data_IF_756026720732
#
_entry.id   IF_756026720732
#
_cell.length_a   1.000
_cell.length_b   1.000
_cell.length_c   1.000
_cell.angle_alpha   90.00
_cell.angle_beta   90.00
_cell.angle_gamma   90.00
#
_symmetry.space_group_name_H-M   'P 1'
#
loop_
_entity.id
_entity.type
_entity.pdbx_description
1 polymer ?
#
# COMPACT_ATOMS: atom_id res chain seq x y z
N UNK A 1 15.61 2.85 5.82
CA UNK A 1 15.49 1.59 6.63
C UNK A 1 15.72 1.07 6.25
N UNK A 2 16.79 -0.19 6.05
CA UNK A 2 16.92 -1.74 5.51
C UNK A 2 16.74 -2.42 6.51
N UNK A 3 16.08 -3.69 6.09
CA UNK A 3 15.97 -4.97 7.07
C UNK A 3 16.90 -5.32 7.83
N UNK A 4 16.79 -5.56 8.78
CA UNK A 4 17.87 -6.13 9.81
C UNK A 4 17.69 -7.38 9.31
N UNK A 5 19.11 -8.06 8.96
CA UNK A 5 19.49 -9.75 8.34
C UNK A 5 19.62 -9.94 9.87
N UNK A 6 18.62 -11.10 9.74
CA UNK A 6 17.96 -12.10 10.84
C UNK A 6 19.63 -12.74 11.66
N UNK A 7 20.41 -12.96 10.87
CA UNK A 7 22.23 -13.28 11.79
C UNK A 7 22.50 -12.32 11.30
N UNK A 8 24.04 -12.34 12.00
CA UNK A 8 25.44 -11.67 11.61
C UNK A 8 26.07 -12.92 11.22
N UNK A 9 25.94 -13.08 9.83
CA UNK A 9 26.81 -14.42 9.38
C UNK A 9 27.82 -13.59 9.02
N UNK A 10 29.35 -14.40 9.73
CA UNK A 10 30.57 -13.61 9.71
C UNK A 10 30.59 -13.75 7.88
N UNK A 11 30.91 -12.14 7.53
CA UNK A 11 31.32 -12.36 6.09
C UNK A 11 32.75 -12.68 6.06
N UNK A 12 32.81 -13.38 4.57
CA UNK A 12 34.54 -13.52 4.64
C UNK A 12 35.34 -12.45 4.83
N UNK A 13 36.90 -12.58 4.51
CA UNK A 13 37.84 -11.16 4.45
C UNK A 13 37.86 -10.93 3.37
N UNK A 14 37.15 -10.99 2.31
CA UNK A 14 36.96 -10.87 0.83
C UNK A 14 35.81 -9.70 0.76
N UNK A 15 34.52 -10.36 1.39
CA UNK A 15 33.41 -9.80 1.83
C UNK A 15 33.40 -8.18 1.89
N UNK A 16 34.44 -8.42 3.41
CA UNK A 16 34.60 -7.56 4.19
C UNK A 16 35.77 -6.29 3.82
N UNK A 17 36.47 -6.71 2.92
CA UNK A 17 37.36 -5.58 1.93
C UNK A 17 36.50 -5.60 0.99
N UNK A 18 35.47 -6.38 -0.11
CA UNK A 18 34.77 -5.32 -0.80
C UNK A 18 33.74 -4.44 -0.23
N UNK A 19 32.92 -4.55 1.17
CA UNK A 19 32.24 -3.53 1.62
C UNK A 19 33.04 -2.42 1.90
N UNK A 20 34.64 -2.43 2.64
CA UNK A 20 35.21 -1.03 3.46
C UNK A 20 35.32 -0.39 2.15
N UNK A 21 35.82 -1.06 0.70
CA UNK A 21 35.81 -0.04 -0.81
C UNK A 21 34.99 0.32 -0.72
N UNK A 22 33.85 -0.35 -0.52
CA UNK A 22 32.59 0.27 -1.31
C UNK A 22 32.22 1.48 -0.37
N UNK A 23 32.20 1.29 0.93
CA UNK A 23 31.94 2.58 1.80
C UNK A 23 33.07 3.69 1.66
N UNK A 24 34.23 3.40 0.94
CA UNK A 24 35.25 3.94 0.68
C UNK A 24 34.76 5.23 -0.10
N UNK A 25 34.80 4.57 -1.43
CA UNK A 25 34.29 4.99 -3.02
C UNK A 25 32.87 6.26 -2.48
N UNK A 26 31.92 5.56 -1.80
CA UNK A 26 31.02 6.20 -1.07
C UNK A 26 31.06 7.22 -1.09
N UNK A 27 31.96 7.05 0.35
CA UNK A 27 32.32 8.34 1.53
C UNK A 27 32.84 9.76 0.16
N UNK A 28 33.70 9.35 -0.32
CA UNK A 28 34.32 10.10 -1.67
C UNK A 28 33.92 10.61 -2.42
N UNK A 29 32.87 9.75 -3.06
CA UNK A 29 32.13 10.85 -4.12
C UNK A 29 31.10 11.35 -3.45
N UNK A 30 30.34 10.73 -1.87
CA UNK A 30 29.54 12.08 -1.47
C UNK A 30 30.52 13.39 -1.14
N UNK A 31 31.24 12.99 -0.33
CA UNK A 31 32.10 14.22 -0.04
C UNK A 31 31.98 15.42 -1.21
N UNK A 32 32.14 14.75 -2.52
CA UNK A 32 33.17 15.85 -3.89
C UNK A 32 31.42 16.44 -3.80
N UNK A 33 30.28 15.69 -3.72
CA UNK A 33 28.95 16.02 -4.28
C UNK A 33 28.37 17.52 -3.44
N UNK A 34 28.89 16.94 -1.76
CA UNK A 34 28.49 18.07 -0.89
C UNK A 34 29.38 19.23 -1.06
N UNK A 35 30.61 19.29 -1.59
CA UNK A 35 31.31 20.24 -1.96
C UNK A 35 31.05 21.52 -3.03
N UNK A 36 30.44 20.60 -4.58
CA UNK A 36 30.04 20.78 -5.22
C UNK A 36 28.63 21.71 -4.80
N UNK A 37 27.54 20.99 -4.19
CA UNK A 37 26.50 21.56 -3.52
C UNK A 37 26.72 22.87 -2.65
N UNK A 38 27.70 23.00 -2.13
CA UNK A 38 28.21 24.51 -1.06
C UNK A 38 29.35 25.34 -1.94
N UNK A 39 29.79 25.09 -3.40
CA UNK A 39 29.79 26.07 -4.37
C UNK A 39 29.28 26.27 -5.15
N UNK A 40 27.78 25.89 -5.09
CA UNK A 40 26.57 25.95 -6.28
C UNK A 40 26.95 25.29 -7.90
N UNK A 41 27.84 24.62 -7.89
CA UNK A 41 28.35 24.08 -8.70
C UNK A 41 27.03 23.49 -9.78
N UNK A 42 26.39 23.77 -10.73
CA UNK A 42 25.62 23.10 -11.25
C UNK A 42 25.60 22.54 -12.66
N UNK A 43 26.24 21.42 -12.46
CA UNK A 43 26.81 21.29 -14.27
C UNK A 43 26.87 19.89 -14.46
N UNK A 44 26.81 19.07 -15.64
CA UNK A 44 26.98 17.86 -15.78
C UNK A 44 27.70 17.12 -15.12
N UNK A 45 29.30 17.63 -14.57
CA UNK A 45 30.21 16.23 -13.28
C UNK A 45 28.92 16.60 -12.39
N UNK A 46 28.73 17.55 -11.51
CA UNK A 46 27.46 17.71 -10.38
C UNK A 46 26.71 16.37 -10.74
N UNK A 47 25.49 16.26 -12.02
CA UNK A 47 25.21 15.15 -12.25
C UNK A 47 25.73 13.60 -12.25
N UNK A 48 26.73 13.15 -12.56
CA UNK A 48 27.49 12.65 -12.75
C UNK A 48 27.74 11.47 -11.72
N UNK A 49 28.58 12.81 -10.84
CA UNK A 49 28.81 12.18 -9.19
C UNK A 49 27.66 11.98 -8.75
N UNK A 50 26.37 12.77 -8.85
CA UNK A 50 25.11 12.87 -7.78
C UNK A 50 24.56 11.50 -7.76
N UNK A 51 24.72 10.80 -9.62
CA UNK A 51 24.05 9.87 -9.66
C UNK A 51 24.68 8.26 -9.10
N UNK A 52 25.94 8.06 -8.98
CA UNK A 52 26.53 7.41 -8.81
C UNK A 52 26.19 7.31 -6.71
N UNK A 53 25.70 8.37 -6.20
CA UNK A 53 25.76 8.42 -4.73
C UNK A 53 23.98 8.15 -4.49
N UNK A 54 23.32 8.88 -5.56
CA UNK A 54 21.79 8.16 -5.19
C UNK A 54 21.80 7.03 -5.40
N UNK A 55 22.44 6.10 -6.36
CA UNK A 55 21.94 4.71 -6.80
C UNK A 55 22.88 3.61 -5.39
N UNK A 56 23.53 4.28 -4.90
CA UNK A 56 24.26 3.77 -3.57
C UNK A 56 23.59 3.80 -2.50
N UNK A 57 22.83 4.94 -2.14
CA UNK A 57 21.80 5.12 -1.50
C UNK A 57 20.63 6.17 -1.71
N UNK A 58 19.69 5.28 -2.19
CA UNK A 58 18.88 6.17 -2.50
C UNK A 58 17.75 7.17 -1.51
N UNK A 59 18.09 7.22 0.63
CA UNK A 59 17.82 7.58 1.21
C UNK A 59 18.32 8.90 0.88
N UNK A 60 19.29 9.31 0.56
CA UNK A 60 20.41 10.41 0.50
C UNK A 60 19.60 11.54 0.02
N UNK A 61 18.30 12.03 0.34
CA UNK A 61 17.74 13.10 0.35
C UNK A 61 18.17 14.53 0.15
N UNK A 62 19.46 14.72 0.30
CA UNK A 62 20.19 15.73 0.50
C UNK A 62 21.12 15.90 -1.23
N UNK A 63 21.07 15.05 -1.59
CA UNK A 63 21.81 14.76 -2.96
C UNK A 63 20.61 14.68 -3.78
N UNK A 64 19.73 14.36 -3.68
CA UNK A 64 18.74 14.30 -4.68
C UNK A 64 18.04 15.89 -4.63
N UNK A 65 17.78 16.71 -3.78
CA UNK A 65 17.68 18.28 -3.61
C UNK A 65 18.68 18.59 -4.85
N UNK A 66 20.32 18.61 -4.62
CA UNK A 66 20.90 18.93 -5.36
C UNK A 66 21.02 18.55 -6.79
N UNK A 67 20.64 17.65 -7.18
CA UNK A 67 20.15 17.27 -8.81
C UNK A 67 19.22 17.84 -9.39
N UNK A 68 17.76 18.31 -8.58
CA UNK A 68 17.13 19.15 -8.78
C UNK A 68 17.54 20.30 -8.77
N UNK A 69 18.29 20.87 -8.15
CA UNK A 69 18.85 22.11 -8.34
C UNK A 69 19.85 22.31 -9.24
N UNK A 70 20.03 21.29 -9.77
CA UNK A 70 21.38 21.24 -11.16
C UNK A 70 20.70 21.20 -12.23
N UNK A 71 19.71 20.11 -12.23
CA UNK A 71 18.31 20.11 -13.72
C UNK A 71 17.58 21.17 -13.90
N UNK A 72 17.33 22.06 -13.16
CA UNK A 72 16.65 23.27 -13.16
C UNK A 72 17.29 24.17 -13.96
N UNK A 73 18.61 24.27 -13.12
CA UNK A 73 19.81 25.40 -13.38
C UNK A 73 20.18 25.04 -14.91
N UNK A 74 20.38 23.72 -15.62
CA UNK A 74 21.31 23.42 -16.89
C UNK A 74 20.16 23.58 -17.71
N UNK A 75 18.22 23.51 -17.26
CA UNK A 75 17.39 23.67 -18.19
C UNK A 75 16.82 24.93 -18.21
N UNK A 76 17.57 26.45 -17.66
CA UNK A 76 17.45 27.88 -17.54
C UNK A 76 18.33 28.37 -18.34
N UNK A 77 19.43 27.63 -18.50
CA UNK A 77 20.28 27.91 -19.31
C UNK A 77 20.09 27.33 -20.80
N UNK A 78 19.73 26.23 -21.16
CA UNK A 78 19.66 25.43 -22.32
C UNK A 78 18.51 24.24 -22.24
N UNK A 79 17.26 24.68 -22.86
CA UNK A 79 16.03 23.54 -22.65
C UNK A 79 16.21 22.64 -24.09
N UNK A 80 17.59 22.66 -24.93
CA UNK A 80 17.29 21.43 -25.91
C UNK A 80 17.65 20.16 -25.79
N UNK A 81 18.30 20.08 -24.09
CA UNK A 81 18.62 18.83 -23.74
C UNK A 81 17.91 17.92 -22.84
N UNK A 82 16.30 19.06 -22.71
CA UNK A 82 15.44 18.57 -21.47
C UNK A 82 14.58 17.26 -21.69
N UNK A 83 15.07 16.37 -23.40
CA UNK A 83 14.75 15.27 -23.01
C UNK A 83 15.74 14.33 -22.74
N UNK A 84 16.75 14.30 -23.17
CA UNK A 84 17.43 13.49 -22.34
C UNK A 84 18.04 13.30 -20.70
N UNK A 85 17.86 14.14 -20.70
CA UNK A 85 17.86 14.80 -18.92
C UNK A 85 16.66 14.16 -18.51
N UNK A 86 15.52 14.28 -18.97
CA UNK A 86 14.58 13.66 -18.68
C UNK A 86 14.58 11.81 -18.46
N UNK A 87 14.94 11.35 -19.87
CA UNK A 87 15.16 10.42 -19.88
C UNK A 87 16.21 10.14 -19.00
N UNK A 88 17.33 10.23 -18.87
CA UNK A 88 18.61 10.01 -18.07
C UNK A 88 17.62 10.27 -16.11
N UNK A 89 16.97 11.05 -16.13
CA UNK A 89 16.44 10.91 -15.08
C UNK A 89 15.65 10.19 -14.26
N UNK A 90 14.72 9.20 -15.33
CA UNK A 90 13.55 8.39 -15.39
C UNK A 90 14.53 6.96 -14.96
N UNK A 91 15.80 7.11 -16.23
CA UNK A 91 16.64 5.52 -15.78
C UNK A 91 17.15 5.32 -14.11
N UNK A 92 17.45 6.64 -13.66
CA UNK A 92 18.16 6.58 -12.96
C UNK A 92 17.20 6.48 -11.37
N UNK A 93 16.44 7.29 -11.27
CA UNK A 93 15.27 6.94 -10.38
C UNK A 93 14.76 5.79 -10.18
N UNK A 94 14.82 4.81 -11.67
CA UNK A 94 14.12 3.31 -11.75
C UNK A 94 15.15 2.60 -11.04
N UNK A 95 16.67 2.74 -11.32
CA UNK A 95 17.45 1.94 -10.67
C UNK A 95 17.94 1.91 -9.44
N UNK A 96 17.68 3.51 -9.10
CA UNK A 96 17.66 3.72 -7.57
C UNK A 96 16.60 2.88 -6.55
N UNK A 97 15.11 2.99 -7.61
CA UNK A 97 13.78 2.19 -7.13
C UNK A 97 14.35 0.83 -7.07
N UNK A 98 14.44 0.14 -7.79
CA UNK A 98 15.45 -1.33 -8.05
C UNK A 98 16.22 -1.83 -7.10
N UNK A 99 17.39 -0.90 -6.27
CA UNK A 99 17.84 -1.05 -4.83
C UNK A 99 17.12 -1.52 -4.08
N UNK A 100 15.85 -0.27 -3.69
CA UNK A 100 15.05 0.28 -2.47
C UNK A 100 13.94 1.01 -3.16
N UNK A 101 13.10 -0.44 -3.21
CA UNK A 101 11.72 -0.01 -4.08
C UNK A 101 11.01 1.34 -2.48
N UNK A 102 11.14 0.92 -1.29
CA UNK A 102 10.49 1.70 -0.68
C UNK A 102 11.06 2.87 -0.06
N UNK A 103 11.81 3.46 -1.29
CA UNK A 103 12.43 4.69 -1.39
C UNK A 103 11.77 6.30 -0.67
N UNK A 104 11.21 7.20 -0.16
CA UNK A 104 10.87 8.18 -0.06
C UNK A 104 11.36 8.97 -1.01
N UNK A 105 12.98 9.06 -0.84
CA UNK A 105 13.70 9.99 -2.11
C UNK A 105 13.18 9.88 -3.54
N UNK A 106 13.21 8.85 -3.56
CA UNK A 106 13.26 7.94 -5.04
C UNK A 106 12.47 8.44 -5.69
N UNK A 107 11.15 7.88 -4.89
CA UNK A 107 9.25 7.93 -5.55
C UNK A 107 9.50 9.61 -5.57
N UNK A 108 10.06 10.52 -4.59
CA UNK A 108 9.21 12.21 -4.55
C UNK A 108 10.10 12.75 -5.88
N UNK A 109 11.61 11.98 -6.12
CA UNK A 109 12.43 12.54 -7.16
C UNK A 109 11.32 12.21 -8.70
N UNK A 110 11.09 10.85 -8.68
CA UNK A 110 10.03 10.46 -9.61
C UNK A 110 8.95 10.93 -9.78
N UNK A 111 7.99 11.54 -9.12
CA UNK A 111 7.04 12.95 -8.97
C UNK A 111 7.72 13.83 -9.42
N UNK A 112 8.56 14.51 -9.21
CA UNK A 112 9.12 15.78 -9.15
C UNK A 112 9.51 15.58 -10.95
N UNK A 113 9.82 14.35 -11.24
CA UNK A 113 9.82 14.66 -13.07
C UNK A 113 8.71 14.70 -13.68
N UNK A 114 7.98 13.66 -13.42
CA UNK A 114 6.26 14.09 -13.30
C UNK A 114 5.98 15.35 -13.77
N UNK A 115 6.04 16.09 -12.45
CA UNK A 115 5.67 17.74 -12.24
C UNK A 115 6.31 18.97 -13.68
N UNK A 116 7.74 18.49 -13.69
CA UNK A 116 8.27 19.23 -15.01
C UNK A 116 8.00 18.75 -16.17
N UNK A 117 7.30 18.20 -16.33
CA UNK A 117 7.01 17.78 -17.46
C UNK A 117 7.99 16.72 -18.60
N UNK A 118 8.41 16.25 -17.37
CA UNK A 118 10.15 15.30 -17.38
C UNK A 118 9.88 13.93 -17.69
N UNK A 119 8.75 13.47 -18.06
CA UNK A 119 7.63 11.95 -18.02
C UNK A 119 6.57 11.84 -19.01
N UNK A 120 6.42 10.84 -19.45
CA UNK A 120 4.82 10.49 -20.01
C UNK A 120 4.20 9.51 -18.92
N UNK A 121 3.57 10.09 -18.84
CA UNK A 121 2.79 9.71 -17.70
C UNK A 121 1.86 8.45 -18.07
N UNK A 122 1.58 8.04 -19.39
CA UNK A 122 1.19 6.43 -19.99
C UNK A 122 2.04 5.09 -19.69
N UNK A 123 3.76 5.77 -19.75
CA UNK A 123 4.92 5.14 -19.21
C UNK A 123 5.03 4.93 -17.92
N UNK A 124 4.72 5.95 -17.48
CA UNK A 124 5.07 5.54 -15.83
C UNK A 124 3.56 4.93 -14.85
N UNK A 125 2.58 5.17 -15.25
CA UNK A 125 1.28 4.19 -15.57
C UNK A 125 1.83 2.86 -15.74
N UNK A 126 2.21 2.13 -16.72
CA UNK A 126 2.93 0.91 -16.92
C UNK A 126 3.89 0.49 -15.86
N UNK A 127 4.65 1.47 -15.31
CA UNK A 127 5.57 1.36 -14.83
C UNK A 127 5.70 0.67 -13.46
N UNK A 128 3.92 1.75 -12.94
CA UNK A 128 3.25 1.04 -11.88
C UNK A 128 3.09 -0.28 -11.64
N UNK A 129 2.38 -0.75 -12.91
CA UNK A 129 1.67 -1.79 -13.04
C UNK A 129 2.68 -3.24 -12.95
N UNK A 130 3.86 -2.81 -13.55
CA UNK A 130 5.07 -3.87 -13.80
C UNK A 130 5.72 -3.97 -11.97
N UNK A 131 5.71 -2.15 -11.34
CA UNK A 131 6.34 -2.66 -10.03
C UNK A 131 5.52 -3.33 -9.02
N UNK A 132 4.23 -2.94 -8.80
CA UNK A 132 2.77 -3.76 -8.48
C UNK A 132 2.92 -4.99 -8.73
N UNK A 133 3.24 -5.62 -9.80
CA UNK A 133 3.65 -7.32 -9.93
C UNK A 133 4.84 -7.70 -9.53
N UNK A 134 5.63 -6.91 -8.90
CA UNK A 134 6.53 -7.40 -8.05
C UNK A 134 6.78 -7.64 -6.40
N UNK A 135 5.72 -6.22 -5.80
CA UNK A 135 5.19 -5.83 -4.85
C UNK A 135 4.02 -5.35 -4.49
N UNK A 136 3.43 -6.07 -4.36
CA UNK A 136 2.07 -5.57 -4.64
C UNK A 136 1.31 -5.10 -3.63
N UNK A 137 2.12 -4.75 -2.59
CA UNK A 137 1.80 -4.29 -1.58
C UNK A 137 2.86 -2.86 -1.25
N UNK A 138 3.67 -2.77 -2.14
CA UNK A 138 4.41 -1.72 -1.98
C UNK A 138 3.57 -0.11 -2.26
N UNK A 139 3.19 0.44 -1.17
CA UNK A 139 2.03 1.66 -1.04
C UNK A 139 2.98 3.11 -1.07
N UNK A 140 3.95 3.08 -1.94
CA UNK A 140 4.85 3.75 -2.62
C UNK A 140 3.97 4.20 -3.64
N UNK A 141 4.16 2.69 -4.31
CA UNK A 141 4.08 2.52 -5.79
C UNK A 141 2.97 2.58 -6.15
N UNK A 142 1.43 2.43 -5.24
CA UNK A 142 -0.11 2.57 -4.95
C UNK A 142 -0.21 4.13 -4.45
N UNK A 143 0.34 5.02 -3.78
CA UNK A 143 0.68 6.21 -4.19
C UNK A 143 0.86 7.09 -5.51
N UNK A 144 1.55 6.86 -6.04
CA UNK A 144 2.25 7.67 -6.59
C UNK A 144 1.48 7.28 -8.25
N UNK A 145 0.94 5.52 -8.42
CA UNK A 145 -0.33 4.86 -9.26
C UNK A 145 -1.39 6.28 -8.83
N UNK A 146 -2.36 6.41 -7.94
CA UNK A 146 -3.11 7.52 -7.34
C UNK A 146 -2.77 8.61 -7.86
N UNK A 147 -1.18 8.99 -7.86
CA UNK A 147 -1.11 10.65 -7.99
C UNK A 147 -1.44 10.41 -9.79
N UNK A 148 -0.47 9.55 -10.59
CA UNK A 148 -0.61 9.23 -11.92
C UNK A 148 -2.14 9.39 -12.61
N UNK A 149 -2.73 8.81 -11.73
CA UNK A 149 -4.13 8.56 -12.13
C UNK A 149 -5.26 10.23 -12.03
N UNK A 150 -5.01 10.80 -11.11
CA UNK A 150 -5.44 12.43 -10.75
C UNK A 150 -5.14 12.94 -11.94
N UNK A 151 -3.47 13.23 -12.75
CA UNK A 151 -2.97 13.72 -13.45
C UNK A 151 -3.71 13.34 -14.84
N UNK A 152 -3.45 12.28 -14.95
CA UNK A 152 -4.29 11.71 -16.58
C UNK A 152 -5.53 12.01 -16.04
N UNK A 153 -6.40 12.18 -15.17
CA UNK A 153 -7.71 12.48 -15.57
C UNK A 153 -7.99 14.00 -15.53
N UNK A 154 -8.92 14.59 -16.55
CA UNK A 154 -8.97 15.80 -16.15
C UNK A 154 -10.67 16.48 -15.47
N UNK A 155 -10.20 15.26 -13.62
CA UNK A 155 -11.36 15.50 -12.93
C UNK A 155 -11.00 14.09 -12.20
N UNK A 156 -11.58 13.86 -10.76
CA UNK A 156 -11.36 13.21 -9.89
C UNK A 156 -12.24 11.86 -10.10
N UNK A 157 -13.45 11.79 -10.79
CA UNK A 157 -14.17 10.63 -11.44
C UNK A 157 -13.38 9.98 -12.27
N UNK A 158 -13.07 10.32 -13.08
CA UNK A 158 -12.48 9.79 -14.12
C UNK A 158 -11.04 8.74 -13.82
N UNK A 159 -10.40 10.00 -12.85
CA UNK A 159 -9.33 8.91 -12.16
C UNK A 159 -9.72 7.83 -11.11
N UNK A 160 -10.84 8.31 -10.10
CA UNK A 160 -11.46 6.84 -9.22
C UNK A 160 -11.74 5.28 -10.46
N UNK A 161 -12.35 5.71 -11.79
CA UNK A 161 -12.60 4.87 -12.47
C UNK A 161 -11.18 3.25 -12.93
N UNK A 162 -10.47 4.29 -13.07
CA UNK A 162 -9.22 3.78 -13.94
C UNK A 162 -8.77 3.34 -12.52
N UNK A 163 -8.81 3.99 -11.32
CA UNK A 163 -8.03 3.09 -10.41
C UNK A 163 -9.07 1.97 -9.46
N UNK A 164 -10.53 2.22 -9.72
CA UNK A 164 -11.65 1.15 -9.49
C UNK A 164 -11.14 -0.46 -10.01
N UNK A 165 -10.92 -0.30 -11.79
CA UNK A 165 -10.43 -1.02 -12.97
C UNK A 165 -9.53 -1.46 -12.58
N UNK A 166 -7.95 -0.83 -12.25
CA UNK A 166 -7.16 -1.67 -11.82
C UNK A 166 -6.70 -2.18 -10.00
N UNK A 167 -7.64 -1.60 -9.19
CA UNK A 167 -7.60 -2.43 -8.00
C UNK A 167 -8.61 -3.84 -8.20
N UNK A 168 -9.51 -3.99 -9.01
CA UNK A 168 -10.56 -5.13 -9.39
C UNK A 168 -9.52 -6.15 -10.85
N UNK A 169 -8.36 -5.93 -11.52
CA UNK A 169 -7.44 -6.59 -12.09
C UNK A 169 -6.69 -7.45 -10.80
N UNK A 170 -6.53 -6.61 -10.15
CA UNK A 170 -5.37 -7.06 -9.00
C UNK A 170 -6.09 -7.75 -7.76
N UNK A 171 -6.95 -7.75 -7.27
CA UNK A 171 -8.56 -8.46 -7.10
C UNK A 171 -8.22 -9.89 -7.49
N UNK A 172 -8.55 -9.93 -8.69
CA UNK A 172 -8.34 -10.94 -9.53
C UNK A 172 -7.36 -11.92 -9.70
N UNK A 173 -6.08 -10.84 -9.74
CA UNK A 173 -4.85 -12.15 -9.47
C UNK A 173 -4.87 -12.21 -7.93
N UNK A 174 -4.84 -11.51 -7.18
CA UNK A 174 -4.62 -12.08 -5.94
C UNK A 174 -5.79 -11.94 -5.26
N UNK A 175 -6.85 -12.50 -4.45
CA UNK A 175 -7.99 -11.91 -3.60
C UNK A 175 -7.75 -11.77 -2.25
N UNK A 176 -6.72 -12.21 -1.85
CA UNK A 176 -5.98 -11.28 -0.41
C UNK A 176 -5.33 -10.11 -0.71
N UNK A 177 -4.83 -9.37 -1.65
CA UNK A 177 -4.22 -8.19 -2.28
C UNK A 177 -5.03 -7.58 -1.18
N UNK A 178 -4.81 -7.15 0.26
CA UNK A 178 -5.23 -5.92 1.24
C UNK A 178 -4.75 -4.57 0.79
N UNK A 179 -3.78 -3.88 -0.40
CA UNK A 179 -3.80 -2.89 -0.84
C UNK A 179 -4.68 -2.32 -2.24
N UNK A 180 -4.64 -3.73 -2.98
CA UNK A 180 -5.98 -3.41 -3.98
C UNK A 180 -7.56 -3.60 -2.53
N UNK A 181 -7.99 -4.05 -2.34
CA UNK A 181 -8.76 -4.08 -1.16
C UNK A 181 -9.23 -2.69 -0.58
N UNK A 182 -8.15 -2.30 -0.53
CA UNK A 182 -8.11 -0.87 0.42
C UNK A 182 -8.47 0.38 -1.05
N UNK A 183 -7.45 0.30 -1.97
CA UNK A 183 -8.09 0.90 -2.93
C UNK A 183 -8.88 0.93 -3.48
N UNK A 184 -9.88 -0.44 -3.58
CA UNK A 184 -11.43 -0.19 -3.51
C UNK A 184 -12.04 0.91 -2.81
N UNK A 185 -12.27 0.77 -1.58
CA UNK A 185 -12.75 1.54 -0.58
C UNK A 185 -12.23 3.10 -0.93
N UNK A 186 -11.69 3.68 -1.51
CA UNK A 186 -10.90 4.79 -1.90
C UNK A 186 -12.02 5.04 -3.40
N UNK A 187 -12.06 4.15 -4.29
CA UNK A 187 -12.72 4.38 -5.29
C UNK A 187 -14.06 4.09 -5.27
N UNK A 188 -14.32 2.98 -4.82
CA UNK A 188 -16.33 3.23 -5.27
C UNK A 188 -17.39 4.96 -4.40
N UNK A 189 -18.07 4.73 -5.02
CA UNK A 189 -18.92 5.73 -4.57
C UNK A 189 -19.38 5.68 -3.00
N UNK A 190 -19.27 7.10 -2.43
CA UNK A 190 -20.26 6.80 -1.48
C UNK A 190 -21.63 8.22 -1.16
N UNK A 191 -22.65 7.40 -0.87
CA UNK A 191 -22.78 5.94 -0.36
C UNK A 191 -22.78 4.99 -1.31
N UNK A 192 -22.70 3.65 -0.93
CA UNK A 192 -22.70 2.45 -1.82
C UNK A 192 -24.04 2.52 -2.21
N UNK A 193 -24.15 2.53 -3.79
CA UNK A 193 -25.57 1.38 -4.32
C UNK A 193 -25.50 0.82 -4.09
N UNK A 194 -26.78 -0.20 -3.85
CA UNK A 194 -27.33 -1.81 -3.32
C UNK A 194 -26.67 -2.77 -4.50
N UNK A 195 -26.81 -2.38 -5.54
CA UNK A 195 -26.35 -3.36 -6.46
C UNK A 195 -24.48 -3.69 -6.31
N UNK A 196 -23.54 -2.49 -6.48
CA UNK A 196 -22.47 -2.64 -5.90
C UNK A 196 -21.97 -3.19 -4.46
N UNK A 197 -22.92 -2.83 -3.72
CA UNK A 197 -22.39 -3.37 -2.14
C UNK A 197 -22.64 -4.84 -2.38
N UNK A 198 -23.96 -5.47 -3.25
CA UNK A 198 -24.27 -6.84 -3.28
C UNK A 198 -22.89 -7.71 -4.39
N UNK A 199 -22.58 -6.87 -5.07
CA UNK A 199 -21.85 -7.44 -5.94
C UNK A 199 -20.26 -7.44 -4.91
N UNK A 200 -19.84 -6.92 -4.62
CA UNK A 200 -18.87 -6.31 -3.25
C UNK A 200 -18.89 -7.42 -2.29
N UNK A 201 -20.17 -7.48 -1.37
CA UNK A 201 -20.20 -8.60 -0.82
C UNK A 201 -20.51 -10.05 -1.18
N UNK A 202 -20.72 -10.54 -2.25
CA UNK A 202 -20.43 -12.12 -2.72
C UNK A 202 -18.74 -12.06 -3.33
N UNK A 203 -18.25 -11.30 -3.74
CA UNK A 203 -17.06 -11.34 -4.37
C UNK A 203 -16.09 -11.87 -2.67
N UNK A 204 -16.45 -10.48 -1.61
CA UNK A 204 -15.81 -11.14 -0.41
C UNK A 204 -16.02 -12.09 -0.11
N UNK A 205 -17.17 -12.79 -0.31
CA UNK A 205 -17.62 -14.10 0.43
C UNK A 205 -16.93 -15.15 0.21
N UNK A 206 -16.70 -15.09 -1.49
CA UNK A 206 -16.37 -16.22 -2.09
C UNK A 206 -14.69 -16.14 -2.02
N UNK A 207 -14.17 -15.21 -1.43
CA UNK A 207 -12.79 -14.87 -0.67
C UNK A 207 -12.74 -15.03 0.30
N UNK A 208 -13.42 -15.51 1.38
CA UNK A 208 -13.38 -15.98 2.97
C UNK A 208 -13.63 -17.27 2.64
N UNK A 209 -14.85 -17.86 1.71
CA UNK A 209 -14.91 -19.04 1.89
C UNK A 209 -13.50 -20.10 1.88
N UNK A 210 -12.74 -19.31 0.63
CA UNK A 210 -11.32 -19.65 -0.01
C UNK A 210 -10.30 -19.73 0.86
N UNK A 211 -10.39 -18.92 1.82
CA UNK A 211 -8.99 -18.41 2.64
C UNK A 211 -9.22 -18.00 3.51
N UNK A 212 -10.59 -18.88 4.76
CA UNK A 212 -11.03 -18.14 6.19
C UNK A 212 -10.51 -17.54 7.16
N UNK A 213 -8.70 -17.68 6.99
CA UNK A 213 -7.90 -16.95 8.07
C UNK A 213 -7.00 -15.37 7.37
N UNK A 214 -7.24 -15.67 6.23
CA UNK A 214 -7.44 -14.01 5.26
C UNK A 214 -7.72 -12.68 6.14
N UNK A 215 -7.11 -12.18 6.89
CA UNK A 215 -7.41 -10.91 7.67
C UNK A 215 -7.78 -9.96 6.50
N UNK A 216 -7.60 -9.76 5.32
CA UNK A 216 -7.50 -8.93 4.19
C UNK A 216 -9.03 -8.69 3.91
N UNK A 217 -9.82 -9.88 3.33
CA UNK A 217 -10.64 -9.87 3.31
C UNK A 217 -12.12 -9.84 4.42
N UNK A 218 -12.06 -10.12 5.39
CA UNK A 218 -12.32 -9.99 6.38
C UNK A 218 -12.61 -8.54 6.84
N UNK A 219 -11.60 -7.79 6.79
CA UNK A 219 -11.14 -6.08 7.26
C UNK A 219 -12.59 -5.50 6.37
N UNK A 220 -12.23 -5.77 5.14
CA UNK A 220 -12.98 -5.27 3.70
C UNK A 220 -14.23 -5.65 4.14
N UNK A 221 -14.77 -6.84 3.98
CA UNK A 221 -16.42 -7.14 4.17
C UNK A 221 -17.04 -6.26 5.88
N UNK A 222 -16.15 -6.07 6.38
CA UNK A 222 -16.07 -5.40 7.85
C UNK A 222 -16.32 -3.78 7.27
N UNK A 223 -16.16 -3.25 6.67
CA UNK A 223 -16.48 -2.29 5.56
C UNK A 223 -17.25 -2.11 4.99
N UNK A 224 -17.47 -3.29 4.34
CA UNK A 224 -19.28 -3.34 3.37
C UNK A 224 -20.45 -3.19 4.53
N UNK A 225 -20.26 -4.57 5.59
CA UNK A 225 -21.34 -4.07 6.43
C UNK A 225 -22.12 -2.95 6.71
N UNK A 226 -21.36 -1.93 7.24
CA UNK A 226 -21.49 -0.86 7.28
C UNK A 226 -22.48 0.29 6.55
N UNK A 227 -22.54 -0.74 5.52
CA UNK A 227 -23.79 0.28 4.03
C UNK A 227 -24.85 -0.93 3.96
N UNK A 228 -24.84 -2.08 4.69
CA UNK A 228 -26.03 -3.01 4.66
C UNK A 228 -27.02 -2.18 4.93
N UNK A 229 -28.29 -2.36 4.52
CA UNK A 229 -29.38 -1.52 4.47
C UNK A 229 -30.26 -2.41 6.14
N UNK A 230 -30.60 -1.42 6.77
CA UNK A 230 -30.86 -2.06 8.23
C UNK A 230 -32.51 -2.81 7.76
N UNK A 231 -32.38 -3.83 7.58
CA UNK A 231 -33.68 -4.85 7.12
C UNK A 231 -33.16 -6.18 8.00
N UNK A 232 -34.54 -6.81 8.11
CA UNK A 232 -33.82 -7.92 9.44
C UNK A 232 -33.55 -9.56 8.52
N UNK A 233 -34.27 -9.21 7.40
CA UNK A 233 -34.04 -10.69 6.59
C UNK A 233 -32.72 -10.71 6.02
N UNK A 234 -32.29 -9.53 5.51
CA UNK A 234 -30.39 -9.46 5.06
C UNK A 234 -29.46 -9.36 6.58
N UNK A 235 -29.95 -9.10 7.55
CA UNK A 235 -28.90 -9.23 8.62
C UNK A 235 -28.79 -10.69 8.81
N UNK A 236 -30.21 -11.60 9.02
CA UNK A 236 -30.42 -12.64 9.31
C UNK A 236 -30.07 -13.77 8.35
N UNK A 237 -29.36 -13.30 6.52
CA UNK A 237 -28.74 -13.79 5.74
C UNK A 237 -27.27 -14.33 5.98
N UNK A 238 -26.76 -12.60 6.34
CA UNK A 238 -24.89 -12.12 7.00
C UNK A 238 -24.73 -13.42 7.96
N UNK A 239 -25.82 -13.22 9.34
CA UNK A 239 -25.34 -14.52 10.20
C UNK A 239 -25.47 -15.72 9.86
N UNK A 240 -26.37 -16.38 8.97
CA UNK A 240 -26.36 -17.97 8.91
C UNK A 240 -24.99 -18.57 8.29
N UNK A 241 -25.07 -17.63 6.92
CA UNK A 241 -23.37 -17.95 6.16
C UNK A 241 -22.17 -18.02 7.17
N UNK A 242 -21.86 -16.97 7.97
CA UNK A 242 -21.02 -17.16 9.00
C UNK A 242 -20.80 -18.28 10.32
N UNK A 243 -21.98 -17.81 10.39
CA UNK A 243 -22.14 -19.32 11.29
C UNK A 243 -21.82 -20.58 10.66
N UNK A 244 -22.38 -20.84 9.20
CA UNK A 244 -22.13 -21.85 7.97
C UNK A 244 -20.69 -22.18 8.21
N UNK A 245 -19.78 -21.21 8.62
CA UNK A 245 -18.33 -21.10 7.97
C UNK A 245 -17.33 -21.54 9.07
N UNK A 246 -18.27 -20.75 10.37
CA UNK A 246 -17.50 -21.31 11.75
C UNK A 246 -17.58 -22.55 11.80
N UNK A 247 -18.99 -23.25 11.65
CA UNK A 247 -18.78 -25.23 12.02
C UNK A 247 -18.36 -25.74 11.12
N UNK A 248 -17.78 -25.51 9.59
CA UNK A 248 -16.89 -25.58 8.71
C UNK A 248 -15.67 -25.64 9.41
N UNK A 249 -15.06 -24.28 10.03
CA UNK A 249 -13.72 -23.61 10.15
C UNK A 249 -13.92 -23.38 11.41
N UNK A 250 -13.76 -23.92 12.18
CA UNK A 250 -14.34 -23.59 13.86
C UNK A 250 -12.84 -22.77 14.43
N UNK A 251 -11.77 -22.75 13.71
CA UNK A 251 -11.02 -21.68 14.78
C UNK A 251 -10.41 -21.05 13.32
N UNK A 252 -11.04 -20.74 12.38
CA UNK A 252 -11.18 -19.20 12.06
C UNK A 252 -11.37 -17.75 12.46
N UNK A 253 -10.89 -17.30 13.35
CA UNK A 253 -11.13 -16.26 14.60
C UNK A 253 -11.69 -15.43 13.65
N UNK A 254 -11.10 -14.69 12.90
CA UNK A 254 -12.12 -13.84 11.67
C UNK A 254 -13.42 -14.02 11.64
N UNK A 255 -13.40 -15.30 11.72
CA UNK A 255 -15.50 -15.52 11.14
C UNK A 255 -16.04 -15.42 12.30
N UNK A 256 -15.41 -15.71 13.82
CA UNK A 256 -15.64 -15.32 14.66
C UNK A 256 -16.02 -13.74 15.61
N UNK A 257 -15.25 -13.11 15.23
CA UNK A 257 -14.64 -11.89 15.26
C UNK A 257 -16.19 -11.09 14.93
N UNK A 258 -15.92 -11.22 13.38
CA UNK A 258 -16.81 -10.99 12.48
C UNK A 258 -18.54 -11.23 12.85
N UNK A 259 -18.64 -12.44 13.21
CA UNK A 259 -19.73 -12.90 13.73
C UNK A 259 -20.68 -11.53 14.77
N UNK A 260 -19.52 -11.83 15.40
CA UNK A 260 -20.07 -11.04 17.02
C UNK A 260 -20.33 -9.15 16.55
N UNK A 261 -19.67 -8.86 15.69
CA UNK A 261 -19.77 -7.68 14.80
C UNK A 261 -20.87 -7.77 14.39
N UNK A 262 -21.52 -8.51 13.54
CA UNK A 262 -22.53 -8.76 12.72
C UNK A 262 -23.42 -7.97 13.41
N UNK A 263 -23.94 -9.42 14.62
CA UNK A 263 -24.50 -9.85 15.67
C UNK A 263 -25.22 -8.44 16.44
N UNK A 264 -24.46 -7.69 16.66
CA UNK A 264 -23.87 -6.48 17.80
C UNK A 264 -24.88 -5.12 16.67
N UNK A 265 -24.49 -5.46 15.42
CA UNK A 265 -24.83 -4.47 14.32
C UNK A 265 -26.64 -4.43 13.87
N UNK A 266 -26.99 -5.76 13.59
CA UNK A 266 -28.16 -6.08 13.47
C UNK A 266 -29.11 -6.08 14.68
N UNK A 267 -28.74 -5.82 16.12
CA UNK A 267 -29.19 -5.52 17.35
C UNK A 267 -30.24 -4.34 17.57
N UNK A 268 -29.70 -3.51 16.42
CA UNK A 268 -29.81 -1.59 15.96
C UNK A 268 -31.48 -2.19 15.31
N UNK A 269 -31.81 -3.22 14.82
CA UNK A 269 -32.74 -3.49 13.50
C UNK A 269 -33.93 -4.31 14.02
N UNK A 270 -34.01 -4.69 14.80
CA UNK A 270 -35.22 -5.79 15.05
C UNK A 270 -35.79 -6.40 16.41
N UNK A 271 -35.12 -5.82 17.47
CA UNK A 271 -35.80 -5.98 19.05
C UNK A 271 -35.32 -7.84 19.49
N UNK A 272 -34.66 -8.25 18.48
CA UNK A 272 -34.11 -10.06 18.95
C UNK A 272 -32.62 -9.24 20.30
N UNK A 273 -32.52 -8.00 20.79
CA UNK A 273 -31.36 -7.29 21.15
C UNK A 273 -30.87 -9.03 22.70
N UNK A 274 -31.67 -9.48 23.31
CA UNK A 274 -31.44 -10.32 24.11
C UNK A 274 -30.87 -11.33 23.66
N UNK A 275 -31.23 -12.30 22.72
CA UNK A 275 -30.57 -13.57 21.88
C UNK A 275 -29.03 -13.45 21.26
N UNK A 276 -29.34 -11.64 20.35
CA UNK A 276 -27.81 -11.72 19.48
C UNK A 276 -27.12 -11.36 20.72
N UNK A 277 -27.40 -10.47 21.73
CA UNK A 277 -26.43 -10.25 22.67
C UNK A 277 -26.10 -11.21 23.50
N UNK A 278 -26.85 -12.46 23.88
CA UNK A 278 -26.27 -13.41 24.60
C UNK A 278 -25.11 -14.32 23.89
N UNK A 279 -25.35 -14.64 22.24
CA UNK A 279 -24.72 -15.02 21.59
C UNK A 279 -23.22 -14.37 21.33
N UNK A 280 -22.86 -13.03 21.24
CA UNK A 280 -22.04 -12.23 21.24
C UNK A 280 -21.16 -12.47 22.89
N UNK A 281 -21.79 -12.72 23.84
CA UNK A 281 -21.04 -13.29 24.98
C UNK A 281 -20.37 -14.22 24.75
N UNK A 282 -21.35 -15.52 24.23
CA UNK A 282 -20.57 -16.78 24.38
C UNK A 282 -19.71 -17.12 23.22
N UNK A 283 -19.08 -15.97 21.95
CA UNK A 283 -18.62 -15.34 21.36
C UNK A 283 -17.48 -15.26 21.49
N UNK A 284 -17.25 -13.91 22.33
CA UNK A 284 -16.10 -13.25 22.65
C UNK A 284 -15.51 -13.94 23.83
N UNK A 285 -16.66 -14.73 25.24
CA UNK A 285 -16.03 -15.96 25.80
C UNK A 285 -14.55 -16.66 25.11
N UNK A 286 -15.35 -17.33 24.32
CA UNK A 286 -14.51 -18.74 22.90
C UNK A 286 -13.36 -17.51 22.82
N UNK A 287 -13.42 -16.41 21.89
CA UNK A 287 -12.08 -15.35 21.70
C UNK A 287 -11.10 -15.30 22.55
N UNK A 288 -11.47 -15.33 23.78
CA UNK A 288 -10.49 -14.76 24.68
C UNK A 288 -9.13 -15.98 24.24
N UNK A 289 -9.71 -17.45 24.94
CA UNK A 289 -9.24 -18.17 24.25
C UNK A 289 -8.08 -18.56 22.91
N UNK A 290 -9.04 -18.87 22.03
CA UNK A 290 -8.54 -18.71 20.39
C UNK A 290 -7.30 -17.58 20.31
N UNK A 291 -7.87 -16.27 20.47
CA UNK A 291 -6.94 -15.43 20.17
C UNK A 291 -6.50 -14.29 21.11
N UNK A 292 -5.71 -15.19 22.00
CA UNK A 292 -5.32 -15.27 23.30
C UNK A 292 -4.53 -13.53 23.42
N UNK A 293 -3.42 -13.15 22.06
CA UNK A 293 -2.99 -12.03 22.19
C UNK A 293 -4.14 -10.65 22.12
N UNK A 294 -5.37 -11.09 21.56
CA UNK A 294 -6.56 -9.61 21.75
C UNK A 294 -7.32 -10.15 23.10
N UNK A 295 -6.93 -10.73 23.75
CA UNK A 295 -7.92 -10.97 25.13
C UNK A 295 -8.56 -10.04 25.96
N UNK A 296 -7.93 -9.27 25.64
CA UNK A 296 -8.05 -7.60 26.63
C UNK A 296 -9.13 -7.07 26.18
N UNK A 297 -9.13 -6.50 24.79
CA UNK A 297 -10.56 -6.18 23.45
C UNK A 297 -10.95 -6.79 23.81
N UNK A 298 -11.91 -8.43 23.85
CA UNK A 298 -12.43 -9.54 24.20
C UNK A 298 -13.43 -8.62 25.27
N UNK A 299 -12.18 -9.16 26.39
CA UNK A 299 -13.01 -8.36 27.88
C UNK A 299 -13.49 -7.25 27.93
N UNK A 300 -12.95 -6.27 27.35
CA UNK A 300 -13.29 -4.81 27.61
C UNK A 300 -14.90 -5.15 26.32
N UNK A 301 -15.09 -5.83 25.26
CA UNK A 301 -16.54 -6.08 24.60
C UNK A 301 -17.35 -6.62 25.37
N UNK A 302 -17.20 -7.54 26.32
CA UNK A 302 -17.73 -8.52 27.11
C UNK A 302 -18.39 -7.58 28.13
N UNK A 303 -18.00 -6.31 29.03
CA UNK A 303 -18.13 -5.25 30.01
C UNK A 303 -18.97 -4.23 29.03
N UNK A 304 -18.75 -4.58 27.74
CA UNK A 304 -20.12 -3.51 26.97
C UNK A 304 -21.54 -4.13 27.00
N UNK A 305 -21.27 -5.42 26.64
CA UNK A 305 -22.28 -6.43 27.47
C UNK A 305 -23.67 -6.59 28.56
N UNK A 306 -23.07 -5.96 29.23
CA UNK A 306 -23.79 -6.09 30.60
C UNK A 306 -24.64 -5.60 30.85
#
# INVERSE_FOLDING_TARGET
>A
MHGIRKSDIAKTPEEEIKIAEHVRKYKEVSAQVMVLKKAQQFDDHGLKLSALVVVLNPEFWIVWAFRRDTIRHLLRTDDSHKKELAEAECKLTLEALMKNPKSYSAWFQRQWIVDNGMAVVEKEVRLCDALLNKDERNFHCWNYRRYLSKLKASGEEHANDDLLEFSTRKVAQNFSNYSALHQRTLSLPTPLPLDVLLEEVEMVKQAVFTEPYDQSNWFYYRWLIKSIPNDAAVWQNEIEWIEQLIQEEPKAKFAWVTLALVLETSCKCGGIERVHTARCRDIYTALIDMDSDHKNYYMDRLRLLQ
#
